data_IF_609434502706
#
_entry.id   IF_609434502706
#
_cell.length_a   1.000
_cell.length_b   1.000
_cell.length_c   1.000
_cell.angle_alpha   90.00
_cell.angle_beta   90.00
_cell.angle_gamma   90.00
#
_symmetry.space_group_name_H-M   'P 1'
#
loop_
_entity.id
_entity.type
_entity.pdbx_description
1 polymer ?
#
# COMPACT_ATOMS: atom_id res chain seq x y z
N UNK A 1 8.54 -7.83 27.20
CA UNK A 1 8.95 -7.04 26.33
C UNK A 1 7.21 -7.59 25.10
N UNK A 2 6.79 -6.66 24.68
CA UNK A 2 5.40 -6.66 23.48
C UNK A 2 5.87 -7.44 22.62
N UNK A 3 5.09 -8.43 21.96
CA UNK A 3 5.69 -8.28 20.18
C UNK A 3 4.91 -7.94 19.29
N UNK A 4 5.24 -7.23 18.37
CA UNK A 4 5.12 -6.50 17.23
C UNK A 4 5.11 -7.37 16.21
N UNK A 5 3.66 -7.68 15.29
CA UNK A 5 4.29 -8.12 13.65
C UNK A 5 3.50 -6.83 12.53
N UNK A 6 4.56 -6.28 12.07
CA UNK A 6 3.94 -4.98 11.42
C UNK A 6 3.99 -5.96 10.14
N UNK A 7 2.65 -6.10 9.33
CA UNK A 7 2.01 -6.15 8.30
C UNK A 7 2.16 -5.72 7.03
N UNK A 8 3.07 -5.64 6.11
CA UNK A 8 2.67 -3.87 5.48
C UNK A 8 3.63 -4.89 3.94
N UNK A 9 3.55 -4.13 2.86
CA UNK A 9 3.54 -4.05 1.64
C UNK A 9 5.51 -4.23 1.45
N UNK A 10 6.32 -4.65 0.79
CA UNK A 10 7.61 -4.69 0.64
C UNK A 10 7.94 -5.42 -0.58
N UNK A 11 9.16 -5.20 -1.22
CA UNK A 11 9.75 -5.27 -2.46
C UNK A 11 8.47 -5.27 -3.34
N UNK A 12 8.07 -3.69 -3.63
CA UNK A 12 7.48 -3.50 -4.59
C UNK A 12 7.76 -2.25 -5.79
N UNK A 13 7.41 -2.37 -7.06
CA UNK A 13 7.88 -1.72 -7.92
C UNK A 13 7.64 -0.08 -7.53
N UNK A 14 6.50 -0.14 -6.90
CA UNK A 14 6.16 1.49 -6.58
C UNK A 14 6.98 1.92 -5.53
N UNK A 15 8.12 2.50 -5.42
CA UNK A 15 9.14 3.36 -4.50
C UNK A 15 8.36 4.06 -3.59
N UNK A 16 7.50 4.41 -3.49
CA UNK A 16 6.17 5.31 -2.38
C UNK A 16 6.26 4.39 -1.72
N UNK A 17 5.34 3.29 -1.96
CA UNK A 17 4.82 2.23 -0.90
C UNK A 17 5.92 1.90 -0.14
N UNK A 18 7.23 1.25 -1.13
CA UNK A 18 8.64 0.81 -0.39
C UNK A 18 8.74 1.85 0.71
N UNK A 19 9.18 3.40 0.01
CA UNK A 19 9.19 3.58 1.13
C UNK A 19 8.47 4.29 2.62
N UNK A 20 7.40 4.05 2.50
CA UNK A 20 6.63 4.25 3.63
C UNK A 20 6.94 3.16 3.95
N UNK A 21 6.93 1.68 3.69
CA UNK A 21 7.28 0.46 4.23
C UNK A 21 8.78 0.91 5.45
N UNK A 22 9.74 1.40 4.50
CA UNK A 22 10.73 1.34 4.91
C UNK A 22 11.15 1.91 6.00
N UNK A 23 10.22 3.76 6.23
CA UNK A 23 9.87 4.49 7.07
C UNK A 23 9.60 3.72 8.34
N UNK A 24 8.48 2.93 8.25
CA UNK A 24 7.50 2.29 9.04
C UNK A 24 8.68 0.99 9.98
N UNK A 25 9.63 0.36 8.90
CA UNK A 25 10.11 -0.66 9.32
C UNK A 25 11.47 0.12 10.61
N UNK A 26 12.14 1.22 10.01
CA UNK A 26 12.97 2.08 10.72
C UNK A 26 12.44 2.52 12.02
N UNK A 27 11.52 3.32 12.37
CA UNK A 27 10.20 4.04 13.26
C UNK A 27 10.34 2.43 14.35
N UNK A 28 10.08 1.92 13.59
CA UNK A 28 9.78 0.28 14.74
C UNK A 28 11.10 -0.71 14.98
N UNK A 29 11.40 -0.77 14.75
CA UNK A 29 12.86 -1.03 14.54
C UNK A 29 13.89 -0.88 15.94
N UNK A 30 13.71 0.69 15.77
CA UNK A 30 14.94 1.49 16.71
C UNK A 30 14.06 1.84 18.37
N UNK A 31 13.03 1.36 18.43
CA UNK A 31 12.34 1.04 19.58
C UNK A 31 12.27 -0.54 20.56
N UNK A 32 13.74 -0.18 21.91
CA UNK A 32 14.06 -1.01 22.80
C UNK A 32 12.60 -1.53 23.38
N UNK A 33 11.52 -1.06 23.62
CA UNK A 33 10.58 -1.78 24.12
C UNK A 33 9.46 -3.15 23.41
N UNK A 34 9.98 -3.23 22.32
CA UNK A 34 9.06 -4.29 21.32
C UNK A 34 9.97 -5.29 20.51
N UNK A 35 9.71 -6.44 20.91
CA UNK A 35 10.00 -7.30 20.09
C UNK A 35 9.37 -6.97 18.72
N UNK A 36 10.13 -6.77 17.50
CA UNK A 36 9.83 -6.40 16.23
C UNK A 36 9.63 -7.25 14.97
N UNK A 37 8.78 -7.36 14.32
CA UNK A 37 9.13 -8.52 13.19
C UNK A 37 8.05 -7.92 12.24
N UNK A 38 8.69 -8.07 10.96
CA UNK A 38 7.85 -7.61 9.59
C UNK A 38 7.18 -9.36 9.00
N UNK A 39 6.09 -9.06 8.39
CA UNK A 39 5.54 -10.12 7.45
C UNK A 39 5.13 -9.53 6.39
N UNK A 40 5.67 -9.69 5.39
CA UNK A 40 4.62 -9.33 3.42
C UNK A 40 3.47 -10.13 3.45
N UNK A 41 3.12 -8.38 2.82
CA UNK A 41 1.64 -8.34 2.52
C UNK A 41 2.38 -9.21 0.96
N UNK A 42 1.34 -10.38 0.71
CA UNK A 42 1.10 -10.98 -0.68
C UNK A 42 0.26 -11.53 -1.36
N UNK A 43 -0.65 -10.32 -1.73
CA UNK A 43 -1.89 -10.12 -2.48
C UNK A 43 -1.06 -10.08 -3.72
N UNK A 44 -1.69 -10.77 -4.81
CA UNK A 44 -1.35 -11.08 -5.88
C UNK A 44 -1.76 -9.71 -7.12
N UNK A 45 -1.31 -8.68 -6.51
CA UNK A 45 -1.62 -7.26 -6.64
C UNK A 45 -0.14 -6.88 -7.60
N UNK A 46 0.37 -7.21 -8.94
CA UNK A 46 1.11 -6.60 -9.60
C UNK A 46 2.66 -6.51 -8.43
N UNK A 47 2.84 -7.90 -8.50
CA UNK A 47 4.30 -8.24 -8.15
C UNK A 47 4.80 -7.75 -9.41
N UNK A 48 5.48 -6.28 -9.34
CA UNK A 48 7.01 -6.29 -10.21
C UNK A 48 7.85 -7.31 -10.77
N UNK A 49 7.73 -8.31 -11.97
CA UNK A 49 8.39 -8.21 -12.44
C UNK A 49 9.98 -8.28 -11.80
N UNK A 50 10.76 -8.80 -11.18
CA UNK A 50 11.53 -9.41 -10.44
C UNK A 50 12.21 -10.77 -10.54
N UNK A 51 11.48 -11.50 -10.21
CA UNK A 51 11.56 -12.84 -10.51
C UNK A 51 11.65 -12.79 -12.09
N UNK A 52 12.46 -13.58 -13.01
CA UNK A 52 12.40 -13.56 -14.15
C UNK A 52 11.27 -13.99 -15.17
N UNK A 53 11.80 -13.32 -16.40
CA UNK A 53 10.57 -13.94 -17.47
C UNK A 53 9.76 -14.94 -17.35
N UNK A 54 8.80 -15.13 -16.68
CA UNK A 54 7.63 -16.26 -16.90
C UNK A 54 7.16 -15.81 -18.06
N UNK A 55 6.80 -16.25 -19.06
CA UNK A 55 5.90 -16.33 -20.16
C UNK A 55 4.90 -16.18 -19.58
N UNK A 56 3.97 -15.08 -19.50
CA UNK A 56 2.90 -14.82 -19.34
C UNK A 56 1.69 -15.42 -20.41
N UNK A 57 0.84 -16.55 -20.17
CA UNK A 57 0.15 -17.13 -21.04
C UNK A 57 -1.34 -16.14 -20.98
N UNK A 58 -1.28 -15.36 -22.60
CA UNK A 58 -2.19 -14.80 -22.93
C UNK A 58 -3.60 -15.53 -22.69
N UNK A 59 -3.80 -16.15 -22.99
CA UNK A 59 -5.05 -17.34 -23.01
C UNK A 59 -5.31 -16.86 -21.08
N UNK A 60 -4.90 -16.95 -20.23
CA UNK A 60 -4.84 -17.01 -19.12
C UNK A 60 -5.81 -15.42 -18.50
N UNK A 61 -4.93 -14.09 -19.39
CA UNK A 61 -5.42 -13.09 -19.25
C UNK A 61 -6.36 -12.94 -19.71
N UNK A 62 -6.85 -13.32 -21.16
CA UNK A 62 -8.07 -12.72 -21.35
C UNK A 62 -9.33 -13.74 -20.89
N UNK A 63 -8.77 -14.94 -19.90
CA UNK A 63 -9.71 -15.56 -19.51
C UNK A 63 -10.19 -14.77 -17.89
N UNK A 64 -9.19 -14.10 -17.34
CA UNK A 64 -9.24 -13.47 -16.34
C UNK A 64 -9.97 -11.76 -16.72
N UNK A 65 -9.75 -11.47 -18.07
CA UNK A 65 -10.77 -10.44 -18.49
C UNK A 65 -12.06 -10.62 -18.28
N UNK A 66 -12.78 -12.17 -18.13
CA UNK A 66 -13.90 -12.17 -18.24
C UNK A 66 -14.84 -12.24 -16.59
N UNK A 67 -15.55 -11.59 -16.78
CA UNK A 67 -15.96 -11.19 -15.00
C UNK A 67 -16.06 -11.98 -13.84
N UNK A 68 -16.59 -13.27 -14.70
CA UNK A 68 -17.28 -14.40 -14.03
C UNK A 68 -16.06 -14.97 -13.35
N UNK A 69 -15.05 -15.47 -14.32
CA UNK A 69 -14.13 -16.33 -14.62
C UNK A 69 -13.13 -15.53 -13.53
N UNK A 70 -13.13 -14.16 -13.10
CA UNK A 70 -12.73 -13.61 -12.57
C UNK A 70 -12.82 -13.39 -11.21
N UNK A 71 -14.16 -13.31 -10.65
CA UNK A 71 -15.07 -14.01 -9.16
C UNK A 71 -14.85 -15.25 -8.92
N UNK A 72 -14.86 -16.07 -9.69
CA UNK A 72 -14.41 -17.18 -9.33
C UNK A 72 -12.60 -17.37 -8.85
N UNK A 73 -12.08 -16.83 -9.89
CA UNK A 73 -10.90 -16.68 -9.45
C UNK A 73 -10.25 -16.20 -7.98
N UNK A 74 -11.12 -15.34 -8.24
CA UNK A 74 -11.20 -14.35 -6.48
C UNK A 74 -11.47 -15.05 -5.04
N UNK A 75 -12.42 -15.78 -5.42
CA UNK A 75 -12.86 -16.60 -4.72
C UNK A 75 -12.40 -17.86 -3.99
N UNK A 76 -11.58 -18.43 -5.13
CA UNK A 76 -10.73 -19.42 -4.85
C UNK A 76 -9.38 -19.01 -4.27
N UNK A 77 -8.75 -18.05 -4.31
CA UNK A 77 -7.65 -17.64 -4.14
C UNK A 77 -7.28 -17.53 -2.70
N UNK A 78 -7.97 -17.21 -1.75
CA UNK A 78 -7.76 -17.52 -0.25
C UNK A 78 -7.28 -19.16 0.26
N UNK A 79 -8.33 -20.05 -0.74
CA UNK A 79 -8.15 -21.22 -0.77
C UNK A 79 -6.68 -21.65 -1.37
N UNK A 80 -6.16 -21.40 -2.32
CA UNK A 80 -5.25 -21.15 -3.02
C UNK A 80 -3.76 -20.51 -2.34
N UNK A 81 -4.03 -19.40 -1.61
CA UNK A 81 -2.84 -18.76 -1.14
C UNK A 81 -3.37 -19.38 0.79
N UNK A 82 -3.54 -20.93 1.11
CA UNK A 82 -3.90 -21.35 2.36
C UNK A 82 -2.43 -21.38 3.16
N UNK A 83 -1.52 -21.61 2.58
CA UNK A 83 -0.46 -22.06 3.04
C UNK A 83 0.79 -20.51 3.57
N UNK A 84 0.24 -19.52 2.67
CA UNK A 84 0.33 -17.95 2.88
C UNK A 84 -0.45 -17.66 4.48
N UNK A 85 -1.70 -17.71 4.51
CA UNK A 85 -2.06 -17.79 5.72
C UNK A 85 -2.25 -18.62 7.16
N UNK A 86 -1.73 -19.87 7.01
CA UNK A 86 -1.19 -20.30 7.59
C UNK A 86 -0.26 -19.70 8.59
N UNK A 87 1.42 -19.90 7.34
CA UNK A 87 2.55 -18.93 7.64
C UNK A 87 1.93 -17.44 8.65
N UNK A 88 1.06 -16.91 8.40
CA UNK A 88 0.77 -15.71 8.73
C UNK A 88 0.09 -15.99 10.16
N UNK A 89 -0.47 -16.49 10.44
CA UNK A 89 -1.29 -17.29 11.68
C UNK A 89 -0.33 -17.91 12.35
N UNK A 90 0.55 -18.74 11.87
CA UNK A 90 1.99 -19.19 12.95
C UNK A 90 2.54 -18.04 13.70
N UNK A 91 2.95 -16.76 12.96
CA UNK A 91 3.63 -15.53 13.28
C UNK A 91 2.51 -14.75 14.27
N UNK A 92 1.21 -14.71 13.77
CA UNK A 92 0.43 -13.91 14.40
C UNK A 92 0.06 -14.68 16.00
N UNK A 93 0.17 -15.92 16.00
CA UNK A 93 0.15 -16.45 17.47
C UNK A 93 1.48 -16.26 18.25
N UNK A 94 2.68 -16.17 17.92
CA UNK A 94 3.91 -15.21 18.87
C UNK A 94 4.03 -13.69 18.93
N UNK A 95 2.80 -13.35 18.43
CA UNK A 95 2.44 -11.95 18.74
C UNK A 95 1.25 -11.26 19.48
N UNK A 96 1.69 -10.35 20.09
CA UNK A 96 0.67 -9.50 20.68
C UNK A 96 -0.41 -8.46 20.01
N UNK A 97 0.46 -8.11 19.34
CA UNK A 97 0.00 -6.41 18.53
C UNK A 97 0.05 -6.86 16.67
N UNK A 98 -0.85 -6.86 16.34
CA UNK A 98 -0.60 -6.86 14.49
C UNK A 98 -0.94 -5.51 14.06
N UNK A 99 -0.11 -5.16 13.81
CA UNK A 99 0.15 -3.42 12.80
C UNK A 99 -0.12 -3.70 11.12
N UNK A 100 -1.23 -3.57 10.90
CA UNK A 100 -1.88 -3.30 9.24
C UNK A 100 -1.65 -2.38 8.55
N UNK A 101 -0.22 -2.21 7.68
CA UNK A 101 0.11 -1.12 7.32
C UNK A 101 0.82 -0.55 6.81
N UNK A 102 0.99 0.83 6.25
CA UNK A 102 2.33 1.15 4.58
C UNK A 102 1.66 1.83 3.85
N UNK A 103 1.20 2.69 3.59
CA UNK A 103 0.27 3.16 2.50
C UNK A 103 -1.13 3.21 2.11
N UNK A 104 -1.68 3.15 1.00
CA UNK A 104 -3.01 3.50 0.80
C UNK A 104 -3.54 1.78 0.92
N UNK A 105 -3.54 1.00 2.00
CA UNK A 105 -4.27 -0.25 2.49
C UNK A 105 -5.30 -0.54 2.60
N UNK A 106 -6.41 0.05 2.20
CA UNK A 106 -7.76 -0.11 2.42
C UNK A 106 -8.77 0.72 1.56
N UNK A 107 -8.53 0.13 0.25
CA UNK A 107 -9.08 0.61 -0.95
C UNK A 107 -9.31 -0.04 -1.57
N UNK A 108 -10.92 0.19 -2.52
CA UNK A 108 -11.99 -0.53 -3.67
C UNK A 108 -11.12 -0.29 -4.75
N UNK A 109 -10.25 -0.47 -4.88
CA UNK A 109 -9.88 -0.61 -6.41
C UNK A 109 -9.78 -1.72 -7.15
N UNK A 110 -9.70 -2.99 -6.13
CA UNK A 110 -9.75 -4.33 -6.46
C UNK A 110 -10.76 -5.15 -5.69
N UNK A 111 -11.81 -5.64 -5.66
CA UNK A 111 -12.51 -6.48 -5.03
C UNK A 111 -12.19 -7.69 -4.04
N UNK A 112 -11.08 -8.19 -4.40
CA UNK A 112 -10.18 -8.87 -3.48
C UNK A 112 -9.39 -8.43 -2.04
N UNK A 113 -9.09 -7.35 -2.63
CA UNK A 113 -7.98 -6.66 -1.27
C UNK A 113 -8.51 -6.42 -0.13
N UNK A 114 -9.97 -5.95 0.26
CA UNK A 114 -10.32 -5.27 1.39
C UNK A 114 -10.80 -6.99 1.63
N UNK A 115 -10.69 -8.30 1.32
CA UNK A 115 -11.50 -9.56 1.35
C UNK A 115 -9.99 -10.02 2.23
N UNK A 116 -9.00 -10.11 1.50
CA UNK A 116 -7.62 -10.36 2.09
C UNK A 116 -7.49 -10.05 3.31
N UNK A 117 -7.64 -8.70 3.54
CA UNK A 117 -7.04 -7.71 4.72
C UNK A 117 -8.52 -8.08 6.01
N UNK A 118 -9.95 -8.62 5.64
CA UNK A 118 -10.16 -9.46 6.36
C UNK A 118 -10.19 -10.24 7.18
N UNK A 119 -9.47 -11.49 6.12
CA UNK A 119 -9.17 -12.57 6.84
C UNK A 119 -8.18 -12.24 7.68
N UNK A 120 -6.84 -11.42 6.88
CA UNK A 120 -5.63 -11.39 8.54
C UNK A 120 -6.44 -10.65 9.80
N UNK A 121 -7.13 -9.79 9.49
CA UNK A 121 -7.95 -9.70 10.82
C UNK A 121 -8.48 -10.23 11.32
N UNK A 122 -9.14 -11.38 10.89
CA UNK A 122 -10.08 -12.82 11.77
C UNK A 122 -8.69 -13.60 12.25
N UNK A 123 -7.83 -13.73 11.36
CA UNK A 123 -6.44 -14.65 11.81
C UNK A 123 -5.99 -13.79 12.81
N UNK A 124 -5.85 -12.90 13.16
CA UNK A 124 -5.15 -11.83 14.12
C UNK A 124 -5.83 -12.00 15.45
N UNK A 125 -6.95 -12.23 15.52
CA UNK A 125 -7.91 -11.90 16.54
C UNK A 125 -8.06 -13.92 16.88
N UNK A 126 -8.16 -14.60 15.90
CA UNK A 126 -8.54 -15.99 16.38
C UNK A 126 -6.49 -16.55 17.34
N UNK A 127 -5.91 -15.83 16.37
CA UNK A 127 -4.69 -15.74 16.86
C UNK A 127 -4.24 -15.69 18.78
N UNK A 128 -5.16 -14.78 19.21
CA UNK A 128 -5.15 -13.98 20.17
C UNK A 128 -4.46 -12.69 20.20
N UNK A 129 -3.99 -12.15 19.04
CA UNK A 129 -3.28 -10.78 18.46
C UNK A 129 -4.52 -10.13 18.69
N UNK A 130 -4.19 -8.25 18.97
CA UNK A 130 -5.09 -7.40 18.40
C UNK A 130 -4.43 -6.84 16.68
N UNK A 131 -5.47 -6.79 16.51
CA UNK A 131 -4.77 -6.33 15.15
C UNK A 131 -5.33 -4.45 14.95
N UNK A 132 -4.82 -3.87 14.22
CA UNK A 132 -5.11 -2.59 14.14
C UNK A 132 -4.04 -1.97 12.64
N UNK A 133 -4.95 -0.58 12.17
CA UNK A 133 -4.69 -0.47 11.10
C UNK A 133 -3.49 0.72 11.98
N UNK A 134 -2.26 0.99 10.99
CA UNK A 134 -0.83 1.66 11.04
C UNK A 134 -0.68 2.45 10.26
N UNK A 135 -0.77 3.88 9.92
CA UNK A 135 -0.40 4.34 9.32
C UNK A 135 -0.84 4.25 7.67
N UNK A 136 -2.34 4.18 7.99
CA UNK A 136 -2.80 3.26 6.48
C UNK A 136 -3.63 4.60 5.97
N UNK A 137 -3.83 4.52 4.65
CA UNK A 137 -4.74 5.51 3.71
C UNK A 137 -6.54 4.53 3.90
N UNK A 138 -7.29 4.88 3.73
CA UNK A 138 -8.59 3.81 4.23
C UNK A 138 -9.51 4.71 2.65
N UNK A 139 -9.79 4.55 1.96
CA UNK A 139 -10.78 4.78 0.80
C UNK A 139 -10.06 5.36 -0.69
N UNK A 140 -10.46 5.67 -1.47
CA UNK A 140 -12.34 5.42 -1.71
C UNK A 140 -12.62 4.39 -2.03
N UNK A 141 -14.08 3.92 -1.18
CA UNK A 141 -14.75 2.66 -0.62
C UNK A 141 -15.99 2.89 -1.51
N UNK A 142 -15.93 3.07 -2.93
CA UNK A 142 -16.70 2.98 -4.08
C UNK A 142 -18.04 1.96 -3.92
N UNK A 143 -18.11 0.80 -4.04
CA UNK A 143 -18.99 -0.69 -3.77
C UNK A 143 -19.33 -0.48 -2.64
N UNK A 144 -20.70 -1.58 -2.92
CA UNK A 144 -21.40 -1.95 -1.38
C UNK A 144 -20.50 -2.72 -0.80
N UNK A 145 -19.70 -3.94 -1.49
CA UNK A 145 -19.18 -5.12 -1.26
C UNK A 145 -17.51 -4.40 -0.39
N UNK A 146 -17.09 -3.66 -0.83
CA UNK A 146 -15.67 -2.67 -0.42
C UNK A 146 -15.83 -2.22 0.85
N UNK A 147 -17.10 -1.32 0.89
CA UNK A 147 -18.17 -1.11 2.43
C UNK A 147 -18.11 -1.64 3.27
N UNK A 148 -18.71 -3.02 3.07
CA UNK A 148 -19.38 -4.26 3.64
C UNK A 148 -17.82 -4.75 4.38
N UNK A 149 -17.08 -4.89 4.03
CA UNK A 149 -15.71 -5.42 4.09
C UNK A 149 -15.16 -4.48 5.23
N UNK A 150 -15.29 -3.58 4.98
CA UNK A 150 -14.09 -2.43 5.68
C UNK A 150 -15.00 -1.72 6.68
N UNK A 151 -16.44 -2.26 7.01
CA UNK A 151 -17.15 -2.20 7.98
C UNK A 151 -16.66 -3.35 8.88
N UNK A 152 -16.84 -4.65 8.10
CA UNK A 152 -16.42 -5.79 9.17
C UNK A 152 -15.07 -5.78 9.59
N UNK A 153 -14.14 -5.29 9.02
CA UNK A 153 -12.98 -4.94 9.49
C UNK A 153 -12.60 -4.13 10.90
N UNK A 154 -13.32 -2.63 10.44
CA UNK A 154 -13.31 -1.51 11.95
C UNK A 154 -14.17 -1.86 12.97
N UNK A 155 -15.20 -2.85 13.00
CA UNK A 155 -15.50 -3.33 14.09
C UNK A 155 -14.80 -4.34 14.71
N UNK A 156 -13.78 -5.05 13.99
CA UNK A 156 -12.81 -6.12 15.12
C UNK A 156 -11.74 -5.54 15.71
N UNK A 157 -11.45 -3.86 14.90
CA UNK A 157 -10.14 -2.89 15.62
C UNK A 157 -10.76 -2.58 16.87
N UNK A 158 -9.70 -2.58 17.73
CA UNK A 158 -9.67 -1.76 19.38
C UNK A 158 -9.65 -0.27 18.93
N UNK A 159 -8.20 -0.05 18.90
CA UNK A 159 -7.35 1.18 18.10
C UNK A 159 -6.90 1.03 16.66
N UNK A 160 -6.65 2.18 15.78
CA UNK A 160 -6.13 2.31 14.98
C UNK A 160 -5.02 3.77 15.04
N UNK A 161 -4.46 3.53 13.83
CA UNK A 161 -3.42 4.83 13.39
C UNK A 161 -3.87 5.07 12.01
N UNK A 162 -3.78 6.39 11.60
CA UNK A 162 -4.18 6.37 10.02
C UNK A 162 -3.40 7.74 9.64
N UNK A 163 -3.60 7.81 8.40
CA UNK A 163 -2.38 8.83 7.79
C UNK A 163 -3.18 10.11 7.73
N UNK A 164 -4.11 10.19 7.51
CA UNK A 164 -5.21 11.45 7.39
C UNK A 164 -6.73 10.96 7.79
N UNK A 165 -7.03 12.54 7.27
CA UNK A 165 -8.83 13.04 9.07
C UNK A 165 -9.82 11.67 7.71
N UNK A 166 -9.94 11.92 6.67
CA UNK A 166 -10.64 11.17 5.73
C UNK A 166 -10.99 9.92 6.21
N UNK A 167 -9.54 8.92 6.66
CA UNK A 167 -9.45 7.56 6.70
C UNK A 167 -9.87 7.53 7.95
N UNK A 168 -9.73 7.99 8.64
CA UNK A 168 -9.97 8.08 10.36
C UNK A 168 -11.84 8.31 10.40
N UNK A 169 -12.36 9.71 9.47
CA UNK A 169 -13.94 9.55 9.51
C UNK A 169 -14.72 8.28 8.95
N UNK A 170 -13.83 7.38 8.09
CA UNK A 170 -14.37 6.33 7.47
C UNK A 170 -14.48 5.56 8.50
N UNK A 171 -13.67 5.40 9.38
CA UNK A 171 -13.34 4.30 10.19
C UNK A 171 -14.56 4.54 11.39
N UNK A 172 -14.43 5.50 11.99
CA UNK A 172 -15.47 5.80 13.19
C UNK A 172 -16.69 5.91 12.40
N UNK A 173 -17.40 6.11 11.51
CA UNK A 173 -18.56 5.85 10.77
C UNK A 173 -19.02 4.38 10.95
N UNK A 174 -18.15 3.74 11.12
CA UNK A 174 -18.26 2.21 10.90
C UNK A 174 -18.13 1.59 12.10
N UNK A 175 -17.46 2.25 12.59
CA UNK A 175 -17.18 1.65 14.24
C UNK A 175 -16.86 3.06 15.14
N UNK A 176 -18.50 3.73 16.25
CA UNK A 176 -18.15 5.12 16.73
C UNK A 176 -17.24 4.59 17.94
N UNK A 177 -17.01 3.40 18.57
CA UNK A 177 -16.05 3.39 19.52
C UNK A 177 -14.50 3.54 19.30
N UNK A 178 -14.37 3.04 18.56
CA UNK A 178 -12.54 2.77 17.65
C UNK A 178 -12.00 3.87 18.42
N UNK A 179 -10.57 4.03 18.59
CA UNK A 179 -9.85 4.79 19.08
C UNK A 179 -9.13 4.94 18.05
N UNK A 180 -9.33 6.38 17.25
CA UNK A 180 -8.55 6.41 16.09
C UNK A 180 -7.78 7.57 16.18
N UNK A 181 -6.41 7.66 15.51
CA UNK A 181 -5.48 8.78 15.97
C UNK A 181 -4.85 9.12 14.45
N UNK A 182 -4.81 10.27 14.20
CA UNK A 182 -3.76 10.40 12.68
C UNK A 182 -2.65 10.91 13.43
N UNK A 183 -1.69 10.94 12.67
CA UNK A 183 -0.57 11.06 12.50
C UNK A 183 0.18 10.91 11.01
N UNK A 184 0.83 11.85 10.59
CA UNK A 184 1.22 12.25 9.06
C UNK A 184 2.06 11.00 8.54
N UNK A 185 1.94 11.33 7.43
CA UNK A 185 2.55 9.81 6.33
C UNK A 185 3.69 9.58 6.63
N UNK A 186 4.36 8.07 6.82
CA UNK A 186 5.53 7.98 7.21
C UNK A 186 6.54 8.27 6.91
N UNK A 187 6.61 8.62 5.55
CA UNK A 187 7.46 9.20 4.86
C UNK A 187 8.45 10.71 5.15
N UNK A 188 7.48 11.44 6.16
CA UNK A 188 8.31 12.58 7.09
C UNK A 188 9.38 11.82 7.82
N UNK A 189 8.72 10.86 8.45
CA UNK A 189 9.91 10.29 9.01
C UNK A 189 11.45 9.91 8.20
N UNK A 190 11.39 9.81 6.96
CA UNK A 190 12.77 9.04 6.11
C UNK A 190 14.14 10.01 6.26
N UNK A 191 13.93 11.39 6.95
CA UNK A 191 15.15 11.97 7.49
C UNK A 191 16.43 11.42 7.62
N UNK A 192 15.95 10.50 8.97
CA UNK A 192 16.75 9.08 9.44
C UNK A 192 17.64 8.23 8.63
N UNK A 193 16.49 7.76 7.21
CA UNK A 193 16.94 6.57 6.47
C UNK A 193 17.95 7.56 5.68
N UNK A 194 17.66 9.03 4.69
CA UNK A 194 18.80 9.70 4.06
C UNK A 194 19.69 10.44 4.89
N UNK A 195 20.06 10.34 6.07
CA UNK A 195 21.26 10.61 6.64
C UNK A 195 22.16 9.43 5.95
N UNK A 196 21.92 8.51 6.17
CA UNK A 196 22.38 7.47 5.49
C UNK A 196 23.03 7.31 3.80
N UNK A 197 22.31 8.06 3.28
CA UNK A 197 22.71 8.18 1.58
C UNK A 197 22.92 9.89 1.03
N UNK A 198 23.32 10.56 1.91
CA UNK A 198 24.48 11.63 1.86
C UNK A 198 25.56 11.34 1.17
N UNK A 199 25.73 10.59 -0.24
CA UNK A 199 26.94 10.06 -1.14
C UNK A 199 27.38 12.04 -1.93
N UNK A 200 28.63 12.74 -0.87
CA UNK A 200 29.67 14.10 -1.62
C UNK A 200 28.58 14.48 -3.13
N UNK A 201 28.12 14.71 -3.76
CA UNK A 201 27.81 15.72 -5.15
C UNK A 201 28.15 16.45 -5.06
N UNK A 202 28.90 17.69 -4.67
CA UNK A 202 28.88 19.02 -5.49
C UNK A 202 29.26 19.62 -7.25
N UNK A 203 28.09 19.27 -7.19
CA UNK A 203 28.17 19.91 -9.10
C UNK A 203 27.36 21.15 -9.07
N UNK A 204 28.15 22.01 -9.70
CA UNK A 204 28.01 23.63 -9.89
C UNK A 204 26.96 24.15 -11.08
N UNK A 205 25.92 23.04 -11.18
CA UNK A 205 24.90 23.50 -12.45
C UNK A 205 23.27 21.97 -11.71
N UNK A 206 23.04 23.00 -11.25
CA UNK A 206 21.43 23.28 -10.93
C UNK A 206 20.83 21.54 -11.85
N UNK A 207 20.54 20.42 -11.48
CA UNK A 207 19.96 19.45 -12.30
C UNK A 207 18.43 19.64 -11.37
N UNK A 208 17.33 19.87 -12.31
CA UNK A 208 15.71 19.11 -11.94
C UNK A 208 15.66 18.36 -12.15
N UNK A 209 15.31 17.03 -11.57
CA UNK A 209 14.41 15.64 -11.77
C UNK A 209 13.02 16.25 -11.67
N UNK A 210 12.56 15.65 -12.97
CA UNK A 210 10.99 16.05 -12.59
C UNK A 210 10.25 14.00 -12.53
N UNK A 211 9.58 13.53 -11.51
CA UNK A 211 8.95 12.78 -11.41
C UNK A 211 7.69 12.82 -11.75
N UNK A 212 7.60 12.12 -12.90
CA UNK A 212 5.86 12.27 -13.49
C UNK A 212 4.98 11.21 -13.12
N UNK A 213 3.72 10.90 -13.29
CA UNK A 213 2.79 9.49 -13.12
C UNK A 213 2.87 9.29 -14.71
N UNK A 214 2.41 8.31 -14.86
CA UNK A 214 2.35 7.75 -16.41
C UNK A 214 1.18 8.06 -16.99
N UNK A 215 0.58 9.09 -16.38
CA UNK A 215 -1.07 9.34 -17.02
C UNK A 215 -1.33 8.99 -18.96
N UNK A 216 -2.31 8.21 -18.83
CA UNK A 216 -2.49 7.63 -20.13
C UNK A 216 -1.81 6.25 -20.50
N UNK A 217 -0.76 6.09 -19.71
CA UNK A 217 0.01 4.20 -19.91
C UNK A 217 -1.24 3.27 -19.88
N UNK A 218 -1.23 2.63 -20.68
CA UNK A 218 -2.29 1.31 -20.91
C UNK A 218 -1.52 0.61 -19.89
N UNK A 219 -0.39 0.64 -19.38
CA UNK A 219 -0.06 -0.29 -17.96
C UNK A 219 -0.60 0.51 -16.27
N UNK A 220 -1.07 1.14 -16.62
CA UNK A 220 -1.27 2.61 -14.69
C UNK A 220 -2.94 2.93 -15.38
N UNK A 221 -3.37 2.91 -16.16
CA UNK A 221 -5.07 3.61 -16.75
C UNK A 221 -6.00 2.58 -16.30
N UNK A 222 -6.84 3.08 -15.58
CA UNK A 222 -7.77 3.08 -14.66
C UNK A 222 -8.72 4.85 -15.36
N UNK A 223 -8.27 5.72 -16.00
CA UNK A 223 -8.81 6.98 -16.40
C UNK A 223 -9.41 6.64 -17.92
N UNK A 224 -10.74 7.11 -18.21
CA UNK A 224 -11.08 6.54 -19.40
C UNK A 224 -11.23 7.42 -20.40
N UNK A 225 -11.01 8.92 -19.58
CA UNK A 225 -11.49 10.58 -20.64
C UNK A 225 -9.71 10.94 -21.02
N UNK A 226 -9.88 10.91 -22.39
CA UNK A 226 -8.82 11.65 -23.33
C UNK A 226 -8.57 12.91 -23.49
N UNK A 227 -10.03 14.10 -22.70
CA UNK A 227 -9.60 15.35 -22.61
C UNK A 227 -8.72 15.55 -20.85
N UNK A 228 -8.45 15.01 -19.99
CA UNK A 228 -7.71 14.86 -18.70
C UNK A 228 -6.16 14.31 -19.23
N UNK A 229 -6.04 13.29 -20.09
CA UNK A 229 -4.44 13.31 -20.51
C UNK A 229 -4.21 14.38 -21.20
N UNK A 230 -4.72 15.32 -22.06
CA UNK A 230 -4.57 16.23 -23.01
C UNK A 230 -3.98 17.18 -21.94
N UNK A 231 -4.85 17.28 -21.10
CA UNK A 231 -4.56 18.39 -19.88
C UNK A 231 -3.10 18.09 -19.47
N UNK A 232 -2.71 16.44 -19.22
CA UNK A 232 -1.94 16.32 -18.22
C UNK A 232 -0.55 16.70 -18.72
N UNK A 233 -0.70 16.48 -20.34
CA UNK A 233 0.38 16.35 -21.32
C UNK A 233 0.94 17.96 -21.61
N UNK A 234 0.02 18.61 -22.14
CA UNK A 234 0.10 20.47 -21.88
C UNK A 234 1.07 20.45 -20.68
N UNK A 235 0.26 20.28 -19.51
CA UNK A 235 0.95 21.06 -17.69
C UNK A 235 2.44 19.95 -17.60
N UNK A 236 2.56 19.15 -18.13
CA UNK A 236 4.46 18.36 -18.36
C UNK A 236 4.96 19.63 -19.36
N UNK A 237 4.54 19.32 -20.47
CA UNK A 237 5.32 20.45 -21.84
C UNK A 237 5.42 21.44 -21.09
N UNK A 238 4.64 22.18 -20.67
CA UNK A 238 4.84 23.83 -20.32
C UNK A 238 6.21 23.69 -19.02
N UNK A 239 5.92 23.01 -17.86
CA UNK A 239 6.79 23.11 -16.47
C UNK A 239 8.23 22.56 -17.47
N UNK A 240 8.33 21.38 -19.05
CA UNK A 240 9.53 21.18 -18.81
C UNK A 240 9.84 22.22 -20.09
N UNK A 241 9.09 23.18 -21.33
CA UNK A 241 9.45 24.31 -21.87
C UNK A 241 9.86 25.53 -20.22
N UNK A 242 9.59 25.86 -19.36
CA UNK A 242 9.82 26.78 -18.30
C UNK A 242 11.59 26.60 -17.82
N UNK A 243 11.74 25.05 -18.09
CA UNK A 243 13.11 24.71 -17.31
C UNK A 243 13.76 24.77 -18.64
N UNK A 244 13.61 24.70 -19.50
CA UNK A 244 14.90 24.59 -20.79
C UNK A 244 15.38 26.13 -20.76
N UNK A 245 14.03 27.00 -21.14
CA UNK A 245 14.26 28.58 -20.58
C UNK A 245 15.49 29.22 -20.20
N UNK A 246 15.82 28.60 -18.88
CA UNK A 246 16.25 28.67 -17.71
C UNK A 246 17.71 28.25 -17.53
N UNK A 247 18.20 27.29 -19.14
CA UNK A 247 19.35 26.63 -19.23
C UNK A 247 19.26 25.46 -17.95
N UNK A 248 18.40 24.98 -17.47
CA UNK A 248 18.29 23.57 -16.54
C UNK A 248 18.38 22.35 -17.25
N UNK A 249 19.71 21.42 -16.39
CA UNK A 249 19.02 20.40 -16.85
C UNK A 249 18.22 19.29 -16.51
N UNK A 250 17.30 18.87 -16.88
CA UNK A 250 16.17 17.65 -16.67
C UNK A 250 16.56 16.47 -16.93
N UNK A 251 16.10 15.56 -15.95
CA UNK A 251 16.04 14.35 -16.33
C UNK A 251 14.59 14.32 -15.76
N UNK A 252 13.82 13.26 -17.29
CA UNK A 252 12.45 12.60 -16.99
C UNK A 252 12.67 10.82 -16.35
#
# INVERSE_FOLDING_TARGET
MTRLLHVGLAECSNIGDQAITDCIRSMLSDMSDYEYKFFRINFNHATSKSDGVVEKNKIKEVLRSIRVIKILYDISLPVIKWRYYKSFYNEARKSEKILIGGGNLLMDIDFIFPLHLLILVLLSRLAGAEPAFFLAGIGPLNSKFGRFLAKRIALRLKFSIVRDELSKSILEKYNPKLKVSVLPDPVFFAEELLKSAKKNNKTDKYRVLISVFPYGSKRVSHNKSDSDSDFYYSFVADIVNYFKNKKIIMLI
#
